data_IF_719430450645
#
_entry.id   IF_719430450645
#
_cell.length_a   1.000
_cell.length_b   1.000
_cell.length_c   1.000
_cell.angle_alpha   90.00
_cell.angle_beta   90.00
_cell.angle_gamma   90.00
#
_symmetry.space_group_name_H-M   'P 1'
#
loop_
_entity.id
_entity.type
_entity.pdbx_description
1 polymer ?
#
# COMPACT_ATOMS: atom_id res chain seq x y z
N UNK A 1 16.99 -8.10 -1.72
CA UNK A 1 15.68 -7.71 -1.12
C UNK A 1 15.75 -7.45 0.11
N UNK A 2 15.51 -6.12 0.46
CA UNK A 2 15.23 -6.26 2.04
C UNK A 2 13.55 -6.20 2.15
N UNK A 3 13.23 -6.95 3.48
CA UNK A 3 12.11 -6.74 3.78
C UNK A 3 11.84 -5.84 4.63
N UNK A 4 10.80 -4.67 4.85
CA UNK A 4 10.16 -3.96 5.34
C UNK A 4 9.35 -4.49 6.36
N UNK A 5 9.55 -4.41 7.79
CA UNK A 5 8.59 -4.66 8.75
C UNK A 5 7.76 -3.45 9.00
N UNK A 6 6.62 -2.89 8.78
CA UNK A 6 6.24 -2.32 9.25
C UNK A 6 5.57 -2.22 10.12
N UNK A 7 5.83 -1.97 11.65
CA UNK A 7 5.38 -1.74 12.50
C UNK A 7 5.59 -0.15 12.87
N UNK A 8 4.69 0.46 13.20
CA UNK A 8 4.91 1.88 13.64
C UNK A 8 6.01 2.91 14.84
N UNK A 9 6.23 1.51 15.75
CA UNK A 9 7.25 1.39 16.45
C UNK A 9 9.12 2.50 16.19
N UNK A 10 9.32 2.27 15.12
CA UNK A 10 10.47 2.92 14.58
C UNK A 10 10.69 3.77 13.63
N UNK A 11 9.51 5.58 13.66
CA UNK A 11 9.78 6.20 13.03
C UNK A 11 10.20 7.45 13.79
N UNK A 12 10.55 7.26 14.81
CA UNK A 12 11.15 8.14 15.68
C UNK A 12 12.50 8.50 16.36
N UNK A 13 13.28 9.35 15.25
CA UNK A 13 13.88 9.92 15.84
C UNK A 13 13.69 11.05 17.05
N UNK A 14 13.92 10.74 17.95
CA UNK A 14 13.90 11.88 19.47
C UNK A 14 14.16 13.21 18.72
N UNK A 15 12.68 13.97 19.21
CA UNK A 15 12.67 15.11 19.90
C UNK A 15 11.73 15.37 20.73
N UNK A 16 12.17 15.99 22.08
CA UNK A 16 11.45 15.97 23.33
C UNK A 16 10.52 17.46 22.79
N UNK A 17 9.13 17.72 23.41
CA UNK A 17 8.66 18.80 23.43
C UNK A 17 9.37 19.46 24.59
N UNK A 18 9.99 21.07 24.27
CA UNK A 18 10.61 21.78 25.01
C UNK A 18 9.41 21.98 26.03
N UNK A 19 9.21 22.39 27.57
CA UNK A 19 8.62 23.18 28.48
C UNK A 19 8.60 24.82 28.40
N UNK A 20 7.57 25.22 28.38
CA UNK A 20 7.37 26.71 28.44
C UNK A 20 8.37 27.67 29.01
N UNK A 21 8.76 28.79 28.37
CA UNK A 21 9.49 29.37 28.22
C UNK A 21 9.25 30.48 29.66
N UNK A 22 10.47 29.98 30.16
CA UNK A 22 11.25 30.85 31.12
C UNK A 22 12.58 30.20 31.35
N UNK A 23 13.44 30.54 31.03
CA UNK A 23 15.00 30.75 31.53
C UNK A 23 16.01 31.36 30.23
N UNK A 24 16.85 31.88 30.48
CA UNK A 24 18.45 32.80 29.43
C UNK A 24 19.27 31.72 29.50
N UNK A 25 19.46 31.51 28.00
CA UNK A 25 20.61 30.79 28.10
C UNK A 25 21.39 30.50 26.66
N UNK A 26 23.03 30.95 26.57
CA UNK A 26 23.48 30.99 25.60
C UNK A 26 23.68 29.84 24.54
N UNK A 27 23.90 29.73 23.18
CA UNK A 27 24.59 29.27 22.02
C UNK A 27 24.64 28.00 22.01
N UNK A 28 24.13 26.30 21.46
CA UNK A 28 24.96 26.06 20.80
C UNK A 28 24.53 25.33 19.86
N UNK A 29 24.50 25.70 18.40
CA UNK A 29 23.30 25.14 17.44
C UNK A 29 24.54 23.44 16.80
N UNK A 30 24.03 22.48 16.69
CA UNK A 30 24.81 21.53 15.65
C UNK A 30 24.05 21.27 14.31
N UNK A 31 24.73 21.70 13.28
CA UNK A 31 24.63 21.39 12.00
C UNK A 31 23.68 20.33 11.70
N UNK A 32 22.71 20.25 11.39
CA UNK A 32 22.19 18.78 10.75
C UNK A 32 22.58 18.65 9.28
N UNK A 33 23.29 17.57 8.99
CA UNK A 33 23.96 17.23 7.41
C UNK A 33 22.46 16.54 6.56
N UNK A 34 22.79 17.42 5.83
CA UNK A 34 21.63 16.92 4.43
C UNK A 34 21.77 15.20 4.14
N UNK A 35 20.88 14.71 4.76
CA UNK A 35 20.59 13.15 3.81
C UNK A 35 19.24 12.38 4.55
N UNK A 36 18.16 12.99 4.12
CA UNK A 36 17.67 12.38 4.37
C UNK A 36 16.21 12.52 2.62
N UNK A 37 16.08 11.10 2.46
CA UNK A 37 14.82 11.23 1.27
C UNK A 37 13.99 11.79 1.41
N UNK A 38 13.68 12.75 0.02
CA UNK A 38 12.89 13.78 0.39
C UNK A 38 11.43 12.98 0.12
N UNK A 39 10.64 12.99 1.09
CA UNK A 39 8.94 12.57 1.24
C UNK A 39 8.54 13.46 0.07
N UNK A 40 8.32 12.85 -1.07
CA UNK A 40 6.97 13.78 -2.06
C UNK A 40 6.36 14.19 -1.74
N UNK A 41 5.53 13.79 -0.34
CA UNK A 41 4.37 14.21 0.21
C UNK A 41 4.47 15.74 0.89
N UNK A 42 5.72 15.35 1.55
CA UNK A 42 5.93 16.96 2.72
C UNK A 42 6.69 17.92 1.84
N UNK A 43 5.93 18.86 1.92
CA UNK A 43 5.93 20.36 0.93
C UNK A 43 6.38 21.37 2.41
N UNK A 44 7.39 22.39 2.20
CA UNK A 44 7.65 23.15 2.60
C UNK A 44 6.72 24.38 2.81
N UNK A 45 6.46 25.26 3.82
CA UNK A 45 5.61 26.32 3.48
C UNK A 45 6.96 27.53 3.20
N UNK A 46 6.24 28.53 2.67
CA UNK A 46 7.52 29.94 2.91
C UNK A 46 7.44 29.97 3.71
N UNK A 47 6.46 29.96 5.43
CA UNK A 47 6.90 30.26 7.06
C UNK A 47 8.24 28.88 7.08
N UNK A 48 8.34 27.75 6.54
CA UNK A 48 9.33 26.64 7.25
C UNK A 48 8.71 25.71 7.72
N UNK A 49 7.28 25.76 7.72
CA UNK A 49 6.14 24.44 8.36
C UNK A 49 6.11 23.67 7.43
N UNK A 50 5.92 22.31 7.89
CA UNK A 50 5.55 21.42 6.89
C UNK A 50 4.35 21.13 6.35
N UNK A 51 4.47 21.36 5.42
CA UNK A 51 2.70 20.66 4.83
C UNK A 51 2.14 19.64 4.13
N UNK A 52 1.70 18.66 4.28
CA UNK A 52 1.18 17.69 3.77
C UNK A 52 -0.10 17.97 2.78
N UNK A 53 0.46 17.84 1.18
CA UNK A 53 -0.61 18.03 0.26
C UNK A 53 -1.27 16.51 0.56
N UNK A 54 -3.15 17.44 0.96
CA UNK A 54 -3.99 16.17 1.29
C UNK A 54 -4.73 15.66 -0.05
N UNK A 55 -4.36 16.58 -1.16
CA UNK A 55 -4.46 15.53 -2.66
C UNK A 55 -3.67 14.76 -3.00
N UNK A 56 -2.45 14.30 -2.56
CA UNK A 56 -1.55 13.37 -2.83
C UNK A 56 -1.49 11.71 -1.74
N UNK A 57 -2.44 11.93 -0.54
CA UNK A 57 -2.79 10.89 0.35
C UNK A 57 -3.81 10.36 -0.28
N UNK A 58 -5.05 10.31 -1.62
CA UNK A 58 -5.71 9.19 -1.77
C UNK A 58 -5.48 8.85 -2.99
N UNK A 59 -5.09 6.81 -3.20
CA UNK A 59 -5.17 6.76 -4.31
C UNK A 59 -6.08 5.04 -4.99
N UNK A 60 -5.98 4.93 -5.92
CA UNK A 60 -6.83 3.90 -6.35
C UNK A 60 -5.89 2.67 -6.40
N UNK A 61 -6.96 1.68 -6.04
CA UNK A 61 -6.48 0.26 -6.28
C UNK A 61 -7.50 -0.57 -6.69
N UNK A 62 -6.98 -1.11 -7.82
CA UNK A 62 -7.59 -2.70 -8.39
C UNK A 62 -7.09 -3.52 -7.16
N UNK A 63 -8.36 -4.24 -7.00
CA UNK A 63 -8.48 -5.56 -5.86
C UNK A 63 -8.89 -7.04 -7.10
N UNK A 64 -8.15 -7.71 -6.70
CA UNK A 64 -8.47 -9.16 -7.28
C UNK A 64 -8.88 -10.58 -6.27
N UNK A 65 -10.08 -10.85 -6.17
CA UNK A 65 -10.09 -11.51 -5.03
C UNK A 65 -10.93 -11.06 -3.68
N UNK A 66 -12.29 -11.20 -3.99
CA UNK A 66 -12.90 -10.31 -2.96
C UNK A 66 -13.35 -11.14 -1.71
N UNK A 67 -13.23 -12.44 -1.82
CA UNK A 67 -13.33 -13.51 -0.47
C UNK A 67 -12.43 -12.33 1.11
N UNK A 68 -13.20 -13.08 2.27
CA UNK A 68 -12.89 -12.33 3.84
C UNK A 68 -11.81 -11.60 3.45
N UNK A 69 -10.54 -11.78 3.12
CA UNK A 69 -9.15 -10.78 3.27
C UNK A 69 -9.38 -9.94 2.11
N UNK A 70 -9.81 -9.91 0.87
CA UNK A 70 -9.62 -9.14 -0.24
C UNK A 70 -10.79 -7.86 0.00
N UNK A 71 -11.97 -8.67 0.52
CA UNK A 71 -13.27 -7.44 0.37
C UNK A 71 -13.22 -7.10 2.20
N UNK A 72 -12.21 -7.02 2.93
CA UNK A 72 -11.82 -6.16 3.59
C UNK A 72 -10.92 -5.50 3.91
N UNK A 73 -9.84 -5.53 2.76
CA UNK A 73 -8.64 -4.93 2.29
C UNK A 73 -9.56 -3.58 1.78
N UNK A 74 -10.89 -4.18 1.01
CA UNK A 74 -11.58 -2.55 0.12
C UNK A 74 -12.06 -2.31 0.75
N UNK A 75 -13.07 -2.34 1.84
CA UNK A 75 -13.69 -1.62 2.93
C UNK A 75 -12.55 -0.94 3.55
N UNK A 76 -11.74 -1.30 4.39
CA UNK A 76 -10.92 -0.62 4.75
C UNK A 76 -10.57 0.68 4.06
N UNK A 77 -9.79 0.52 3.13
CA UNK A 77 -9.12 1.55 2.48
C UNK A 77 -10.39 2.18 1.59
N UNK A 78 -11.47 1.90 1.49
CA UNK A 78 -12.61 2.75 0.94
C UNK A 78 -13.23 3.86 2.47
N UNK A 79 -13.06 3.04 3.75
CA UNK A 79 -13.08 3.85 4.65
C UNK A 79 -12.70 5.04 5.40
N UNK A 80 -11.17 5.24 4.54
CA UNK A 80 -9.94 5.98 4.43
C UNK A 80 -10.08 6.95 3.44
N UNK A 81 -11.04 6.71 2.40
CA UNK A 81 -11.28 7.32 1.22
C UNK A 81 -10.52 7.16 0.11
N UNK A 82 -9.71 6.23 0.01
CA UNK A 82 -8.90 5.43 -1.14
C UNK A 82 -10.25 4.71 -2.52
N UNK A 83 -10.11 5.20 -3.22
CA UNK A 83 -10.85 4.29 -4.30
C UNK A 83 -10.79 2.50 -4.57
N UNK A 84 -11.44 2.08 -4.46
CA UNK A 84 -11.39 0.75 -5.39
C UNK A 84 -11.97 0.28 -6.33
N UNK A 85 -11.06 -0.32 -7.53
CA UNK A 85 -11.63 -1.09 -8.32
C UNK A 85 -11.78 -2.81 -8.59
N UNK A 86 -12.89 -3.37 -8.24
CA UNK A 86 -12.74 -4.80 -7.37
C UNK A 86 -13.40 -6.02 -8.36
N UNK A 87 -12.73 -6.63 -8.42
CA UNK A 87 -13.18 -8.15 -9.78
C UNK A 87 -12.86 -9.75 -8.30
N UNK A 88 -13.71 -10.17 -8.88
CA UNK A 88 -13.87 -11.57 -8.37
C UNK A 88 -14.98 -12.60 -9.41
N UNK A 89 -14.71 -13.63 -9.45
CA UNK A 89 -15.15 -14.78 -10.27
C UNK A 89 -17.02 -14.48 -9.70
N UNK A 90 -17.15 -14.94 -8.33
CA UNK A 90 -18.37 -14.58 -7.97
C UNK A 90 -18.92 -12.73 -7.66
N UNK A 91 -20.07 -12.83 -9.01
CA UNK A 91 -20.60 -11.64 -9.02
C UNK A 91 -21.03 -11.62 -8.04
N UNK A 92 -21.81 -12.05 -7.19
CA UNK A 92 -22.21 -11.50 -5.57
C UNK A 92 -21.49 -10.67 -4.67
N UNK A 93 -20.10 -11.11 -4.58
CA UNK A 93 -19.09 -10.71 -4.05
C UNK A 93 -19.16 -9.36 -4.79
N UNK A 94 -18.98 -9.08 -5.81
CA UNK A 94 -18.58 -7.61 -6.78
C UNK A 94 -19.52 -7.02 -6.44
N UNK A 95 -21.36 -7.09 -6.56
CA UNK A 95 -22.50 -6.31 -6.20
C UNK A 95 -22.06 -6.23 -4.95
N UNK A 96 -22.16 -6.90 -4.11
CA UNK A 96 -21.91 -6.35 -2.40
C UNK A 96 -21.13 -5.26 -2.36
N UNK A 97 -19.42 -5.74 -2.90
CA UNK A 97 -18.70 -4.00 -2.72
C UNK A 97 -19.08 -2.75 -3.51
N UNK A 98 -19.62 -3.08 -4.61
CA UNK A 98 -20.39 -2.02 -5.46
C UNK A 98 -21.25 -0.88 -5.02
N UNK A 99 -22.38 -1.70 -3.80
CA UNK A 99 -23.15 -1.53 -3.39
C UNK A 99 -22.44 -0.44 -2.15
N UNK A 100 -21.60 -0.82 -1.38
CA UNK A 100 -20.67 -0.18 -0.46
C UNK A 100 -19.39 0.88 -0.98
N UNK A 101 -19.98 1.18 -2.33
CA UNK A 101 -18.59 2.18 -3.28
C UNK A 101 -17.64 1.91 -3.91
N UNK A 102 -16.89 1.00 -4.21
CA UNK A 102 -16.24 0.18 -5.16
C UNK A 102 -16.84 0.31 -6.41
N UNK A 103 -16.04 0.42 -7.38
CA UNK A 103 -16.46 0.23 -9.00
C UNK A 103 -16.12 -1.28 -9.27
N UNK A 104 -17.09 -1.86 -9.24
CA UNK A 104 -17.13 -3.58 -9.64
C UNK A 104 -16.98 -3.39 -11.27
N UNK A 105 -15.83 -4.43 -11.87
CA UNK A 105 -15.52 -5.01 -13.38
C UNK A 105 -16.13 -6.23 -13.95
N UNK A 106 -16.82 -6.95 -15.16
CA UNK A 106 -16.86 -7.58 -15.28
C UNK A 106 -15.85 -8.55 -15.56
N UNK A 107 -14.28 -7.89 -15.56
CA UNK A 107 -13.37 -9.27 -16.14
C UNK A 107 -11.64 -8.28 -15.53
N UNK A 108 -11.07 -8.94 -16.10
CA UNK A 108 -9.28 -8.20 -15.73
C UNK A 108 -9.37 -7.48 -16.62
N UNK A 109 -9.49 -7.37 -17.71
CA UNK A 109 -9.53 -6.01 -18.91
C UNK A 109 -10.11 -4.95 -18.55
N UNK A 110 -11.36 -5.13 -17.98
CA UNK A 110 -12.15 -4.08 -17.72
C UNK A 110 -11.14 -3.71 -16.56
N UNK A 111 -11.05 -4.12 -15.17
CA UNK A 111 -10.13 -3.93 -14.30
C UNK A 111 -8.99 -3.20 -14.55
N UNK A 112 -8.01 -3.75 -15.67
CA UNK A 112 -7.00 -2.57 -15.75
C UNK A 112 -7.47 -1.53 -16.81
N UNK A 113 -8.15 -1.42 -17.63
CA UNK A 113 -8.95 0.05 -18.06
C UNK A 113 -10.12 0.60 -17.29
N UNK A 114 -10.24 0.40 -15.89
CA UNK A 114 -10.79 1.60 -15.26
C UNK A 114 -9.65 1.98 -14.15
N UNK A 115 -8.48 1.45 -14.28
CA UNK A 115 -7.44 2.27 -13.41
C UNK A 115 -6.54 3.23 -14.02
N UNK A 116 -6.42 4.67 -13.06
CA UNK A 116 -5.56 5.62 -13.31
C UNK A 116 -4.11 4.65 -13.27
N UNK A 117 -3.32 5.73 -14.61
CA UNK A 117 -1.66 4.89 -14.55
C UNK A 117 -0.85 6.18 -13.45
N UNK A 118 0.17 5.34 -13.28
CA UNK A 118 0.69 4.12 -13.08
C UNK A 118 0.05 3.68 -12.11
N UNK A 119 -0.82 2.15 -12.38
CA UNK A 119 -1.67 1.49 -12.06
C UNK A 119 -1.03 0.07 -10.83
N UNK A 120 -2.19 -0.16 -9.54
CA UNK A 120 -1.29 -0.76 -8.87
C UNK A 120 -3.20 -1.60 -8.60
N UNK A 121 -2.39 -3.03 -8.96
CA UNK A 121 -3.42 -4.39 -8.85
C UNK A 121 -3.08 -4.93 -7.48
N UNK A 122 -3.79 -5.27 -7.01
CA UNK A 122 -3.55 -6.21 -5.52
C UNK A 122 -4.27 -7.67 -6.05
N UNK A 123 -3.51 -8.55 -5.80
CA UNK A 123 -3.92 -10.03 -5.93
C UNK A 123 -4.36 -10.43 -4.69
N UNK A 124 -5.10 -10.86 -4.58
CA UNK A 124 -5.83 -11.95 -3.17
C UNK A 124 -6.50 -12.89 -2.84
N UNK A 125 -5.73 -14.11 -3.67
CA UNK A 125 -5.58 -15.45 -4.27
C UNK A 125 -5.40 -16.37 -3.15
N UNK A 126 -5.71 -17.82 -3.46
CA UNK A 126 -4.77 -18.71 -2.93
C UNK A 126 -3.59 -19.02 -3.46
N UNK A 127 -2.75 -19.38 -2.97
CA UNK A 127 -1.29 -19.63 -3.46
C UNK A 127 -1.56 -20.67 -4.78
N UNK A 128 -0.62 -20.63 -5.32
CA UNK A 128 -0.31 -21.83 -6.70
C UNK A 128 -1.31 -21.47 -8.18
N UNK A 129 -1.75 -22.06 -8.26
CA UNK A 129 -2.18 -21.89 -9.98
C UNK A 129 -3.51 -20.83 -10.31
N UNK A 130 -4.36 -20.17 -9.29
CA UNK A 130 -5.22 -19.24 -9.44
C UNK A 130 -4.25 -18.10 -9.30
N UNK A 131 -3.01 -17.40 -8.25
CA UNK A 131 -2.43 -16.30 -8.20
C UNK A 131 -1.52 -16.58 -9.46
N UNK A 132 -1.07 -17.72 -10.02
CA UNK A 132 -0.10 -17.40 -11.19
C UNK A 132 -1.01 -17.35 -12.18
N UNK A 133 -1.89 -17.89 -12.94
CA UNK A 133 -3.06 -17.48 -13.82
C UNK A 133 -2.89 -16.00 -14.05
N UNK A 134 -3.76 -15.57 -13.10
CA UNK A 134 -3.76 -14.03 -12.56
C UNK A 134 -2.83 -13.10 -13.16
N UNK A 135 -1.59 -13.55 -12.32
CA UNK A 135 -0.35 -12.67 -12.60
C UNK A 135 -0.20 -12.83 -13.88
N UNK A 136 0.37 -13.55 -14.70
CA UNK A 136 0.50 -14.23 -16.09
C UNK A 136 -0.47 -12.98 -17.17
N UNK A 137 -1.86 -13.59 -16.70
CA UNK A 137 -3.05 -12.58 -17.48
C UNK A 137 -2.64 -10.71 -17.62
N UNK A 138 -2.42 -10.75 -16.38
CA UNK A 138 -2.25 -9.21 -15.59
C UNK A 138 -0.48 -8.92 -16.39
N UNK A 139 0.41 -9.74 -16.15
CA UNK A 139 1.58 -9.33 -17.23
C UNK A 139 1.09 -8.90 -18.44
N UNK A 140 0.35 -9.28 -19.14
CA UNK A 140 -0.02 -9.23 -20.57
C UNK A 140 -0.94 -8.08 -20.95
N UNK A 141 -1.94 -7.30 -19.90
CA UNK A 141 -2.65 -6.23 -19.91
C UNK A 141 -2.35 -4.96 -19.50
N UNK A 142 -1.02 -5.33 -18.69
CA UNK A 142 -0.38 -4.12 -17.53
C UNK A 142 0.65 -3.62 -18.74
N UNK A 143 0.94 -1.56 -18.41
CA UNK A 143 1.97 -1.53 -19.12
C UNK A 143 3.25 -1.14 -18.01
N UNK A 144 4.17 -0.45 -18.42
CA UNK A 144 5.55 -0.31 -17.47
C UNK A 144 5.26 0.68 -16.89
N UNK A 145 5.89 0.25 -15.61
CA UNK A 145 5.69 1.29 -14.50
C UNK A 145 4.62 0.56 -13.94
N UNK A 146 3.66 -0.09 -13.95
CA UNK A 146 2.94 -0.63 -13.24
C UNK A 146 2.98 -1.83 -12.72
N UNK A 147 1.97 -1.74 -11.29
CA UNK A 147 2.23 -2.63 -10.27
C UNK A 147 1.79 -3.59 -9.74
N UNK A 148 2.05 -4.77 -9.71
CA UNK A 148 1.29 -6.02 -9.26
C UNK A 148 1.91 -6.31 -7.65
N UNK A 149 0.23 -6.70 -7.11
CA UNK A 149 0.72 -6.76 -5.12
C UNK A 149 0.54 -8.36 -5.42
N UNK A 150 1.14 -8.92 -4.60
CA UNK A 150 0.49 -10.55 -4.27
C UNK A 150 0.47 -10.12 -2.18
N UNK A 151 -0.85 -9.97 -1.92
CA UNK A 151 -0.80 -10.35 -0.69
C UNK A 151 -1.24 -11.46 -0.23
N UNK A 152 -1.30 -12.73 -1.05
CA UNK A 152 -1.37 -14.02 -0.69
C UNK A 152 -0.74 -14.88 0.13
N UNK A 153 -0.75 -15.92 0.84
CA UNK A 153 0.21 -16.92 1.17
C UNK A 153 0.81 -17.30 0.25
N UNK A 154 1.79 -16.68 -0.49
CA UNK A 154 2.74 -17.12 -1.54
C UNK A 154 4.13 -17.92 -0.96
N UNK A 155 4.53 -18.87 -1.42
CA UNK A 155 5.83 -19.30 -1.15
C UNK A 155 6.75 -18.37 -1.87
N UNK A 156 7.96 -17.83 -1.15
CA UNK A 156 9.21 -16.67 -1.54
C UNK A 156 9.49 -17.17 -2.70
N UNK A 157 10.27 -18.45 -2.73
CA UNK A 157 10.71 -18.62 -3.83
C UNK A 157 9.82 -18.11 -5.57
N UNK A 158 8.59 -18.35 -5.60
CA UNK A 158 7.30 -17.82 -6.60
C UNK A 158 7.50 -16.17 -6.62
N UNK A 159 7.76 -15.73 -5.36
CA UNK A 159 7.89 -14.08 -5.50
C UNK A 159 8.94 -13.86 -6.22
N UNK A 160 10.48 -14.41 -5.90
CA UNK A 160 11.48 -14.21 -6.42
C UNK A 160 11.35 -14.39 -7.87
N UNK A 161 10.97 -15.38 -8.47
CA UNK A 161 10.74 -15.78 -9.78
C UNK A 161 9.58 -14.81 -10.32
N UNK A 162 8.69 -14.92 -9.98
CA UNK A 162 7.45 -13.35 -10.44
C UNK A 162 8.42 -11.90 -10.55
N UNK A 163 8.66 -11.59 -9.48
CA UNK A 163 9.83 -10.35 -9.48
C UNK A 163 10.57 -9.93 -10.54
N UNK A 164 11.23 -11.49 -10.96
CA UNK A 164 12.14 -11.45 -12.28
C UNK A 164 11.46 -11.23 -13.93
N UNK A 165 10.72 -12.55 -13.73
CA UNK A 165 10.06 -12.33 -14.71
C UNK A 165 8.91 -11.14 -15.13
N UNK A 166 8.53 -10.31 -14.17
CA UNK A 166 7.68 -9.13 -14.28
C UNK A 166 8.80 -7.84 -14.94
N UNK A 167 9.93 -7.99 -13.99
CA UNK A 167 10.71 -7.00 -14.37
C UNK A 167 11.38 -6.61 -16.05
N UNK A 168 11.28 -7.96 -16.12
CA UNK A 168 11.71 -7.97 -17.77
C UNK A 168 10.58 -7.30 -19.00
N UNK A 169 9.37 -7.10 -18.29
CA UNK A 169 8.55 -6.35 -19.11
C UNK A 169 8.36 -4.93 -18.45
N UNK A 170 9.08 -4.69 -17.75
CA UNK A 170 9.19 -2.83 -17.06
C UNK A 170 8.00 -2.82 -15.80
N UNK A 171 7.48 -3.90 -14.76
CA UNK A 171 6.45 -4.28 -14.44
C UNK A 171 7.13 -4.23 -13.06
N UNK A 172 6.32 -4.04 -12.34
CA UNK A 172 7.04 -4.19 -10.62
C UNK A 172 6.09 -4.94 -9.56
N UNK A 173 6.77 -6.17 -8.61
CA UNK A 173 6.20 -6.56 -8.30
C UNK A 173 6.47 -6.50 -6.61
N UNK A 174 5.22 -6.48 -5.90
CA UNK A 174 5.49 -6.38 -4.50
C UNK A 174 4.20 -7.49 -4.17
N UNK A 175 5.50 -8.57 -2.93
CA UNK A 175 5.37 -9.46 -2.39
C UNK A 175 4.90 -8.73 -0.68
N UNK A 176 3.37 -9.05 -0.12
CA UNK A 176 3.03 -8.31 1.09
C UNK A 176 2.25 -9.40 1.61
N UNK A 177 3.36 -10.19 2.22
CA UNK A 177 2.77 -10.95 3.33
C UNK A 177 1.98 -10.42 4.46
N UNK A 178 0.74 -10.89 4.86
CA UNK A 178 -0.35 -9.96 5.54
C UNK A 178 -1.56 -10.62 6.90
N UNK A 179 -1.04 -10.40 7.95
CA UNK A 179 -1.61 -10.95 9.00
C UNK A 179 -2.39 -9.91 9.92
N UNK A 180 -3.24 -10.65 10.83
CA UNK A 180 -4.21 -10.07 11.25
C UNK A 180 -5.63 -10.45 11.10
N UNK A 181 -5.59 -11.34 10.14
CA UNK A 181 -7.02 -11.72 9.63
C UNK A 181 -8.44 -10.93 9.28
N UNK A 182 -9.41 -11.53 9.68
CA UNK A 182 -10.83 -10.94 9.52
C UNK A 182 -10.31 -9.27 10.45
N UNK A 183 -10.24 -9.56 11.68
CA UNK A 183 -10.13 -8.60 12.49
C UNK A 183 -9.73 -6.95 12.00
N UNK A 184 -8.54 -7.54 10.89
CA UNK A 184 -7.83 -6.31 10.27
C UNK A 184 -8.64 -5.59 9.53
N UNK A 185 -10.08 -5.17 9.43
CA UNK A 185 -11.05 -4.51 8.75
C UNK A 185 -11.04 -3.42 9.64
N UNK A 186 -10.94 -3.80 11.02
CA UNK A 186 -11.27 -2.50 12.05
C UNK A 186 -9.72 -2.22 12.99
N UNK A 187 -8.98 -3.55 13.21
CA UNK A 187 -7.40 -3.20 13.66
C UNK A 187 -6.90 -2.74 12.71
N UNK A 188 -6.22 -2.99 11.96
CA UNK A 188 -5.54 -2.98 10.94
C UNK A 188 -4.85 -4.25 10.60
N UNK A 189 -4.24 -4.31 9.78
CA UNK A 189 -3.15 -5.22 9.29
C UNK A 189 -1.37 -5.18 9.09
N UNK A 190 -0.89 -6.42 10.05
CA UNK A 190 0.72 -6.23 10.27
C UNK A 190 1.10 -6.85 8.58
N UNK A 191 1.71 -6.15 8.20
CA UNK A 191 2.17 -6.35 6.72
C UNK A 191 4.12 -6.04 6.87
N UNK A 192 4.19 -7.62 5.94
CA UNK A 192 5.70 -7.25 5.96
C UNK A 192 5.98 -7.26 4.23
N UNK A 193 6.25 -5.93 3.53
CA UNK A 193 6.32 -5.74 2.20
C UNK A 193 8.07 -6.06 1.56
N UNK A 194 7.77 -6.49 0.76
CA UNK A 194 9.09 -6.86 -0.41
C UNK A 194 9.07 -6.29 -1.67
N UNK A 195 9.89 -5.71 -2.76
CA UNK A 195 9.53 -4.61 -3.49
C UNK A 195 10.90 -4.28 -3.98
N UNK A 196 10.55 -3.79 -5.14
CA UNK A 196 10.89 -2.32 -5.76
C UNK A 196 10.90 -0.95 -4.41
N UNK A 197 12.24 -0.48 -4.46
CA UNK A 197 11.72 0.99 -3.62
C UNK A 197 10.74 1.87 -3.83
N UNK A 198 11.18 2.18 -5.02
CA UNK A 198 10.19 3.10 -5.82
C UNK A 198 8.76 2.87 -5.51
N UNK A 199 8.48 1.74 -6.40
CA UNK A 199 7.03 1.46 -6.25
C UNK A 199 6.60 0.95 -5.00
N UNK A 200 7.12 0.31 -3.87
CA UNK A 200 6.95 0.68 -2.22
C UNK A 200 6.77 2.31 -1.94
N UNK A 201 7.48 3.00 -1.91
CA UNK A 201 7.42 4.42 -1.71
C UNK A 201 5.89 4.77 -2.28
N UNK A 202 6.16 4.57 -3.17
CA UNK A 202 4.81 5.24 -4.26
C UNK A 202 2.92 4.61 -3.53
N UNK A 203 3.64 3.12 -3.26
CA UNK A 203 2.14 2.63 -2.31
C UNK A 203 2.11 3.35 -1.10
N UNK A 204 2.95 3.74 -0.45
CA UNK A 204 2.69 4.13 0.56
C UNK A 204 1.46 4.72 1.92
N UNK A 205 1.07 5.40 0.82
CA UNK A 205 0.13 5.49 1.55
C UNK A 205 -1.42 4.27 1.78
N UNK A 206 -1.40 3.38 0.79
CA UNK A 206 -2.87 2.40 0.52
C UNK A 206 -2.03 1.39 2.03
N UNK A 207 -0.75 1.16 2.10
CA UNK A 207 -0.28 0.69 3.48
C UNK A 207 -0.39 1.51 4.51
N UNK A 208 -0.01 2.85 4.92
CA UNK A 208 -0.48 3.62 5.83
C UNK A 208 -1.92 3.33 6.32
N UNK A 209 -2.99 3.22 5.32
CA UNK A 209 -4.22 2.92 5.70
C UNK A 209 -4.63 1.41 6.18
N UNK A 210 -3.91 0.50 5.39
CA UNK A 210 -4.35 -0.75 5.94
C UNK A 210 -4.19 -1.06 6.93
N UNK A 211 -2.40 -0.54 7.52
CA UNK A 211 -1.80 -0.80 8.74
C UNK A 211 -2.43 -0.37 10.20
N UNK A 212 -1.69 -0.69 11.35
CA UNK A 212 -2.69 -1.01 12.25
C UNK A 212 -2.38 0.77 13.39
N UNK A 213 -3.49 1.16 13.54
CA UNK A 213 -3.71 2.55 14.66
C UNK A 213 -2.66 2.13 15.48
N UNK A 214 -2.45 3.24 16.42
CA UNK A 214 -1.61 3.04 17.29
C UNK A 214 -2.87 2.57 18.57
N UNK A 215 -1.98 1.60 19.16
CA UNK A 215 -2.82 0.47 20.19
C UNK A 215 -2.25 1.36 20.94
N UNK A 216 -3.33 1.16 22.24
CA UNK A 216 -3.04 1.21 23.90
C UNK A 216 -2.40 -0.11 23.93
N UNK A 217 -1.69 -0.39 25.40
CA UNK A 217 -1.44 -1.79 25.71
C UNK A 217 -1.98 -1.57 26.61
N UNK A 218 -3.93 -1.84 26.78
CA UNK A 218 -4.45 -2.47 28.19
C UNK A 218 -4.49 -4.15 28.04
#
# INVERSE_FOLDING_TARGET
MSRMFINRDKMHHRRAIPPSPSCKGTDVLPRLTKQHARNPSMRWTASGAPFYDLRSTFMQLGIIGLGRMGGNIARRLMLDGHTTVVYDRDEASRSALANEGSTAVADLAELVSALEKPRAVWVMLPAGAPTEDTIQTLSQLLEADDVIIDGGNTFYKDDIRRAQELSEKGLHYVDVGTSGGVWGLERGYCMMIGGDVAAVERLDPLFASLAPGLGSIE
#
